data_IF_994804547558
#
_entry.id   IF_994804547558
#
_cell.length_a   1.000
_cell.length_b   1.000
_cell.length_c   1.000
_cell.angle_alpha   90.00
_cell.angle_beta   90.00
_cell.angle_gamma   90.00
#
_symmetry.space_group_name_H-M   'P 1'
#
loop_
_entity.id
_entity.type
_entity.pdbx_description
1 polymer ?
#
# COMPACT_ATOMS: atom_id res chain seq x y z
N UNK A 1 -12.29 3.30 -27.26
CA UNK A 1 -11.17 3.80 -27.40
C UNK A 1 -10.34 3.79 -26.58
N UNK A 2 -10.71 4.54 -24.78
CA UNK A 2 -10.35 4.57 -23.75
C UNK A 2 -9.76 3.44 -23.26
N UNK A 3 -9.81 2.44 -23.44
CA UNK A 3 -9.39 1.06 -22.31
C UNK A 3 -7.79 0.94 -23.13
N UNK A 4 -7.76 1.15 -23.90
CA UNK A 4 -6.22 0.99 -24.59
C UNK A 4 -5.08 1.62 -24.57
N UNK A 5 -5.60 2.95 -24.03
CA UNK A 5 -4.72 4.05 -23.62
C UNK A 5 -5.03 3.97 -21.89
N UNK A 6 -5.66 3.66 -21.60
CA UNK A 6 -5.60 3.44 -19.89
C UNK A 6 -4.53 2.51 -19.43
N UNK A 7 -4.67 1.06 -20.43
CA UNK A 7 -3.85 -0.26 -20.55
C UNK A 7 -2.00 0.16 -20.63
N UNK A 8 -2.36 1.17 -21.55
CA UNK A 8 -1.16 1.24 -21.99
C UNK A 8 -0.02 2.19 -20.92
N UNK A 9 -1.20 3.07 -20.24
CA UNK A 9 -0.70 4.15 -19.40
C UNK A 9 -0.27 3.21 -18.09
N UNK A 10 -0.71 2.46 -18.01
CA UNK A 10 -0.78 1.34 -16.93
C UNK A 10 0.19 0.76 -16.67
N UNK A 11 0.88 0.13 -17.88
CA UNK A 11 1.78 -0.32 -18.47
C UNK A 11 3.26 0.02 -18.02
N UNK A 12 3.26 1.40 -18.88
CA UNK A 12 4.47 2.61 -18.53
C UNK A 12 4.61 2.71 -17.32
N UNK A 13 3.47 3.47 -16.75
CA UNK A 13 4.21 3.49 -14.76
C UNK A 13 4.56 2.59 -14.46
N UNK A 14 4.14 0.78 -14.61
CA UNK A 14 4.67 -0.84 -14.17
C UNK A 14 6.26 -0.50 -14.52
N UNK A 15 6.55 0.17 -15.46
CA UNK A 15 8.42 0.14 -16.06
C UNK A 15 8.69 1.23 -15.10
N UNK A 16 8.04 2.67 -15.22
CA UNK A 16 8.77 3.98 -14.98
C UNK A 16 9.16 3.87 -12.99
N UNK A 17 8.09 2.92 -12.84
CA UNK A 17 8.02 2.74 -11.10
C UNK A 17 8.84 1.82 -10.69
N UNK A 18 8.88 0.48 -11.84
CA UNK A 18 10.58 -0.31 -11.33
C UNK A 18 11.72 0.54 -11.20
N UNK A 19 12.04 1.68 -12.49
CA UNK A 19 13.30 1.68 -12.50
C UNK A 19 13.58 2.80 -11.43
N UNK A 20 12.64 3.50 -11.03
CA UNK A 20 12.45 4.30 -9.74
C UNK A 20 12.47 3.92 -8.83
N UNK A 21 12.36 2.85 -8.52
CA UNK A 21 12.59 1.94 -7.17
C UNK A 21 14.39 1.49 -6.81
N UNK A 22 14.82 1.00 -8.19
CA UNK A 22 15.87 0.54 -9.00
C UNK A 22 16.94 1.61 -8.59
N UNK A 23 16.74 2.80 -9.31
CA UNK A 23 17.40 3.94 -8.98
C UNK A 23 17.56 4.37 -7.20
N UNK A 24 16.52 4.18 -6.44
CA UNK A 24 16.34 4.33 -5.03
C UNK A 24 16.93 3.80 -4.12
N UNK A 25 17.29 2.33 -4.65
CA UNK A 25 17.86 1.63 -4.05
C UNK A 25 19.17 1.54 -4.05
N UNK A 26 19.44 1.57 -5.34
CA UNK A 26 21.15 2.18 -5.96
C UNK A 26 21.90 2.65 -4.81
N UNK A 27 21.04 3.93 -4.90
CA UNK A 27 22.03 5.31 -4.39
C UNK A 27 21.16 5.62 -2.60
N UNK A 28 20.88 4.50 -2.44
CA UNK A 28 20.05 4.31 -0.82
C UNK A 28 21.46 3.60 -0.12
N UNK A 29 21.65 4.34 1.44
CA UNK A 29 22.38 3.60 2.62
C UNK A 29 21.65 2.12 3.12
N UNK A 30 21.89 1.13 3.16
CA UNK A 30 20.49 0.21 3.69
C UNK A 30 20.97 -0.18 4.33
N UNK A 31 21.60 0.52 5.55
CA UNK A 31 21.89 0.47 6.72
C UNK A 31 20.35 1.76 7.53
N UNK A 32 19.97 2.68 6.38
CA UNK A 32 19.00 3.77 6.96
C UNK A 32 17.61 3.99 6.73
N UNK A 33 17.41 2.55 6.93
CA UNK A 33 15.56 2.45 6.41
C UNK A 33 15.21 1.41 5.65
N UNK A 34 14.33 1.08 5.36
CA UNK A 34 13.47 0.19 4.46
C UNK A 34 13.64 0.20 3.01
N UNK A 35 13.89 -1.00 2.18
CA UNK A 35 14.13 -0.62 0.41
C UNK A 35 13.30 -0.28 -0.26
N UNK A 36 13.07 0.88 -1.51
CA UNK A 36 11.62 1.34 -1.76
C UNK A 36 11.54 -0.09 -2.73
N UNK A 37 9.89 0.22 -2.76
CA UNK A 37 9.12 -1.11 -3.79
C UNK A 37 8.94 -0.37 -5.23
N UNK A 38 8.53 -0.78 -6.33
CA UNK A 38 8.12 -0.51 -7.11
C UNK A 38 6.65 0.19 -6.88
N UNK A 39 6.09 -0.39 -5.60
CA UNK A 39 4.34 -0.15 -5.93
C UNK A 39 4.23 1.21 -4.57
N UNK A 40 5.46 1.91 -3.94
CA UNK A 40 5.60 3.63 -3.43
C UNK A 40 5.53 4.07 -4.59
N UNK A 41 6.09 4.41 -5.91
CA UNK A 41 6.02 5.38 -6.80
C UNK A 41 4.74 4.83 -7.73
N UNK A 42 4.36 3.70 -7.77
CA UNK A 42 3.13 3.70 -8.76
C UNK A 42 1.97 4.17 -9.13
N UNK A 43 0.84 5.39 -8.94
CA UNK A 43 -0.47 5.71 -8.49
C UNK A 43 -1.50 4.67 -8.88
N UNK A 44 -1.22 3.56 -9.69
CA UNK A 44 -2.26 2.32 -9.47
C UNK A 44 -2.19 1.30 -8.66
N UNK A 45 -0.91 1.36 -8.22
CA UNK A 45 -0.88 0.11 -6.79
C UNK A 45 -1.32 1.04 -5.57
N UNK A 46 -2.63 1.56 -5.41
CA UNK A 46 -2.92 2.00 -4.05
C UNK A 46 -2.88 0.75 -2.97
N UNK A 47 -1.52 1.03 -2.19
CA UNK A 47 -1.97 0.48 -0.77
C UNK A 47 -3.09 0.03 -0.92
N UNK A 48 -3.73 -1.11 -0.71
CA UNK A 48 -4.79 -1.47 -0.39
C UNK A 48 -4.20 -1.37 1.58
N UNK A 49 -4.98 -0.08 2.08
CA UNK A 49 -4.61 -0.33 3.60
C UNK A 49 -5.23 -1.38 4.05
N UNK A 50 -3.23 -2.39 4.38
CA UNK A 50 -3.73 -3.42 4.91
C UNK A 50 -4.59 -3.72 5.94
N UNK A 51 -5.85 -4.32 5.47
CA UNK A 51 -7.10 -4.38 6.46
C UNK A 51 -6.81 -5.40 7.61
N UNK A 52 -5.56 -5.52 8.26
CA UNK A 52 -5.06 -6.41 9.05
C UNK A 52 -6.40 -7.18 9.47
N UNK A 53 -6.71 -8.07 9.55
CA UNK A 53 -7.98 -8.90 9.45
C UNK A 53 -7.89 -8.79 11.63
N UNK A 54 -6.54 -8.45 11.81
CA UNK A 54 -6.62 -8.93 13.47
C UNK A 54 -6.22 -7.11 14.22
N UNK A 55 -6.74 -6.21 13.18
CA UNK A 55 -7.08 -4.51 13.46
C UNK A 55 -8.06 -4.12 13.75
N UNK A 56 -8.62 -3.80 14.91
CA UNK A 56 -9.59 -3.10 15.27
C UNK A 56 -9.55 -1.40 14.93
N UNK A 57 -9.48 -0.78 13.79
CA UNK A 57 -9.91 -0.06 14.06
C UNK A 57 -11.21 0.69 14.83
N UNK A 58 -10.78 1.78 15.90
CA UNK A 58 -12.27 2.07 16.51
C UNK A 58 -12.06 3.99 16.22
N UNK A 59 -12.91 3.63 15.21
CA UNK A 59 -13.29 5.01 14.65
C UNK A 59 -14.86 5.36 15.04
N UNK A 60 -15.77 4.67 15.39
CA UNK A 60 -16.85 4.72 15.39
C UNK A 60 -17.66 3.77 16.37
N UNK A 61 -18.37 4.44 16.93
CA UNK A 61 -19.05 3.64 18.34
C UNK A 61 -19.56 2.09 18.08
N UNK A 62 -20.06 2.01 16.73
CA UNK A 62 -20.02 0.53 16.86
C UNK A 62 -18.81 -0.29 17.11
N UNK A 63 -17.67 0.62 16.31
CA UNK A 63 -16.49 -0.34 16.60
C UNK A 63 -15.96 -0.86 17.89
N UNK A 64 -16.22 0.55 19.18
CA UNK A 64 -16.13 0.31 20.40
C UNK A 64 -16.89 -0.33 20.97
N UNK A 65 -17.56 -1.08 20.53
CA UNK A 65 -18.59 -1.99 21.02
C UNK A 65 -17.91 -3.54 21.03
N UNK A 66 -17.74 -3.68 19.57
CA UNK A 66 -16.70 -5.00 19.04
C UNK A 66 -15.86 -5.10 20.17
N UNK A 67 -15.05 -3.77 20.06
CA UNK A 67 -13.41 -3.89 20.60
C UNK A 67 -14.19 -4.40 21.77
N UNK A 68 -15.25 -3.80 22.56
CA UNK A 68 -15.47 -3.99 23.74
C UNK A 68 -15.74 -5.73 24.32
N UNK A 69 -16.19 -6.40 23.28
CA UNK A 69 -17.14 -7.55 23.45
C UNK A 69 -15.47 -8.43 22.51
N UNK A 70 -14.53 -8.25 21.94
CA UNK A 70 -13.53 -8.75 21.91
C UNK A 70 -12.42 -8.78 23.06
N UNK A 71 -12.57 -7.49 23.88
CA UNK A 71 -11.46 -7.45 25.14
C UNK A 71 -12.25 -8.38 26.44
N UNK A 72 -13.53 -8.58 26.68
CA UNK A 72 -14.26 -8.83 28.02
C UNK A 72 -14.30 -10.31 27.88
N UNK A 73 -14.18 -11.02 27.04
CA UNK A 73 -13.98 -12.62 26.31
C UNK A 73 -15.34 -13.19 26.94
N UNK A 74 -16.84 -12.02 26.65
CA UNK A 74 -18.12 -12.87 26.85
C UNK A 74 -18.91 -12.63 25.57
#
# INVERSE_FOLDING_TARGET
MSEAIELRDRMEWNRVSALMALLCNINRDPKKGKAAIPADFNPYTQKETKNRTNVIEVKDDKSKALFKKAFTGK
#
